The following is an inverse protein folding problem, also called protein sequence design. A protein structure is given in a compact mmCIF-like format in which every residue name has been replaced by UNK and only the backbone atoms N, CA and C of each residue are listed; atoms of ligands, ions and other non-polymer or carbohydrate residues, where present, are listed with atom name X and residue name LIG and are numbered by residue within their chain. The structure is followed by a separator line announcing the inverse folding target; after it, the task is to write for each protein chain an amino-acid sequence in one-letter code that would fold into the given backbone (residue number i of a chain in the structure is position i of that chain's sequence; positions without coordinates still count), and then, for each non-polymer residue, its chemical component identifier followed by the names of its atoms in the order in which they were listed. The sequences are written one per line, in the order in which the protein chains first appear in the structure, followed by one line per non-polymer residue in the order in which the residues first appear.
data_IF_015786810755
#
_entry.id   IF_015786810755
#
_cell.length_a   1.000
_cell.length_b   1.000
_cell.length_c   1.000
_cell.angle_alpha   90.00
_cell.angle_beta   90.00
_cell.angle_gamma   90.00
#
_symmetry.space_group_name_H-M   'P 1'
#
loop_
_entity.id
_entity.type
_entity.pdbx_description
1 polymer ?
#
# COMPACT_ATOMS: atom_id res chain seq x y z
N UNK A 1 10.07 43.27 6.45
CA UNK A 1 9.65 42.76 4.68
C UNK A 1 11.07 41.91 3.96
N UNK A 2 10.91 40.38 4.83
CA UNK A 2 11.48 39.33 4.48
C UNK A 2 11.64 38.98 2.83
N UNK A 3 12.26 39.94 1.84
CA UNK A 3 12.82 39.92 0.40
C UNK A 3 12.97 38.02 0.14
N UNK A 4 12.15 36.87 0.20
CA UNK A 4 12.73 35.71 -0.29
C UNK A 4 12.59 35.51 -1.77
N UNK A 5 13.84 35.08 -2.11
CA UNK A 5 13.71 34.70 -3.37
C UNK A 5 13.83 33.51 -3.61
N UNK A 6 12.37 33.67 -4.99
CA UNK A 6 11.65 32.29 -5.49
C UNK A 6 12.63 31.27 -5.72
N UNK A 7 13.66 32.04 -6.51
CA UNK A 7 15.12 30.72 -6.55
C UNK A 7 15.79 30.01 -5.50
N UNK A 8 14.87 30.41 -3.41
CA UNK A 8 15.70 29.69 -2.72
C UNK A 8 14.65 28.27 -2.99
N UNK A 9 13.19 28.80 -2.62
CA UNK A 9 11.97 28.60 -2.62
C UNK A 9 11.89 27.39 -3.51
N UNK A 10 12.13 27.19 -4.58
CA UNK A 10 12.16 26.38 -5.60
C UNK A 10 13.51 25.47 -5.43
N UNK A 11 14.62 25.56 -4.92
CA UNK A 11 16.16 24.66 -4.66
C UNK A 11 15.52 23.72 -3.22
N UNK A 12 14.23 24.74 -2.01
CA UNK A 12 13.64 23.68 -1.16
C UNK A 12 12.75 22.81 -1.62
N UNK A 13 12.05 23.14 -2.59
CA UNK A 13 10.91 22.24 -3.17
C UNK A 13 11.49 21.39 -4.47
N UNK A 14 12.26 21.44 -4.58
CA UNK A 14 13.42 20.55 -5.60
C UNK A 14 13.91 19.46 -4.48
N UNK A 15 14.30 20.23 -3.39
CA UNK A 15 15.33 19.34 -2.24
C UNK A 15 14.06 18.29 -1.60
N UNK A 16 13.00 18.39 -1.65
CA UNK A 16 11.99 18.15 -0.85
C UNK A 16 11.60 17.06 -1.77
N UNK A 17 11.39 16.84 -3.02
CA UNK A 17 10.88 16.41 -3.67
C UNK A 17 11.57 14.84 -4.27
N UNK A 18 13.14 15.43 -3.94
CA UNK A 18 14.06 14.22 -4.03
C UNK A 18 14.36 13.49 -2.97
N UNK A 19 13.62 14.01 -1.73
CA UNK A 19 14.05 13.46 -0.56
C UNK A 19 12.78 12.56 -0.26
N UNK A 20 11.68 13.23 -0.80
CA UNK A 20 10.24 12.23 -1.11
C UNK A 20 10.05 11.12 -2.09
N UNK A 21 10.64 11.30 -2.85
CA UNK A 21 11.13 9.84 -3.66
C UNK A 21 11.84 8.64 -3.63
N UNK A 22 12.57 8.69 -1.94
CA UNK A 22 13.62 7.76 -1.78
C UNK A 22 12.85 7.09 -0.16
N UNK A 23 12.72 6.11 -0.41
CA UNK A 23 11.98 5.20 0.99
C UNK A 23 13.40 6.13 2.58
N UNK A 24 12.77 6.38 3.73
CA UNK A 24 13.67 6.46 4.87
C UNK A 24 13.56 5.09 5.68
N UNK A 25 14.72 4.96 6.02
CA UNK A 25 14.80 3.11 6.83
C UNK A 25 14.14 2.91 7.50
N UNK A 26 13.47 3.68 8.04
CA UNK A 26 11.78 3.35 9.32
C UNK A 26 10.71 2.79 8.28
N UNK A 27 10.53 3.82 7.05
CA UNK A 27 9.21 3.58 6.15
C UNK A 27 9.95 1.76 5.36
N UNK A 28 11.07 1.81 4.84
CA UNK A 28 12.06 0.46 4.58
C UNK A 28 11.62 -0.55 5.44
N UNK A 29 11.87 -0.09 6.77
CA UNK A 29 11.71 -1.40 7.71
C UNK A 29 10.00 -1.72 7.73
N UNK A 30 9.32 -0.50 8.03
CA UNK A 30 8.09 -1.08 7.97
C UNK A 30 7.57 -1.68 6.57
N UNK A 31 7.66 -1.44 5.31
CA UNK A 31 7.81 -1.50 3.99
C UNK A 31 8.35 -3.11 3.70
N UNK A 32 9.18 -3.12 4.08
CA UNK A 32 10.15 -4.04 3.30
C UNK A 32 9.82 -5.63 4.44
N UNK A 33 8.58 -5.57 4.78
CA UNK A 33 7.94 -6.73 5.02
C UNK A 33 6.77 -7.49 4.04
N UNK A 34 7.25 -8.18 3.63
CA UNK A 34 6.09 -8.96 2.32
C UNK A 34 4.66 -9.30 3.05
N UNK A 35 3.60 -8.91 2.13
CA UNK A 35 2.21 -9.32 2.25
C UNK A 35 1.95 -11.06 2.04
N UNK A 36 2.03 -11.76 2.86
CA UNK A 36 1.28 -13.01 2.24
C UNK A 36 -0.05 -13.12 2.08
N UNK A 37 -0.58 -13.72 0.34
CA UNK A 37 -2.03 -14.20 0.93
C UNK A 37 -1.84 -15.26 0.44
N UNK A 38 -2.70 -16.01 1.03
CA UNK A 38 -3.31 -17.43 1.07
C UNK A 38 -4.45 -17.93 0.57
N UNK A 39 -4.50 -18.63 -0.38
CA UNK A 39 -5.36 -19.04 -0.95
C UNK A 39 -6.44 -20.22 -0.64
N UNK A 40 -7.63 -20.04 0.10
CA UNK A 40 -8.25 -21.36 0.20
C UNK A 40 -8.48 -21.99 -1.12
N UNK A 41 -7.80 -23.20 -1.21
CA UNK A 41 -8.04 -24.33 -2.36
C UNK A 41 -8.75 -25.01 -1.26
N UNK A 42 -10.31 -24.62 -1.24
CA UNK A 42 -11.47 -25.42 -0.31
C UNK A 42 -12.29 -26.17 -1.57
N UNK A 43 -12.69 -25.49 -2.30
CA UNK A 43 -13.54 -25.58 -3.05
C UNK A 43 -13.79 -24.87 -4.55
N UNK A 44 -14.83 -24.83 -5.40
CA UNK A 44 -14.77 -24.40 -6.46
C UNK A 44 -15.34 -22.54 -6.55
N UNK A 45 -16.35 -22.67 -5.58
CA UNK A 45 -17.02 -21.71 -5.51
C UNK A 45 -15.71 -20.19 -4.44
N UNK A 46 -15.47 -21.37 -3.88
CA UNK A 46 -14.41 -20.22 -2.68
C UNK A 46 -13.19 -19.54 -3.28
N UNK A 47 -13.00 -20.66 -4.49
CA UNK A 47 -11.94 -20.40 -5.47
C UNK A 47 -12.23 -19.44 -6.39
N UNK A 48 -13.01 -18.96 -6.32
CA UNK A 48 -13.75 -18.15 -7.80
C UNK A 48 -14.11 -16.66 -7.23
N UNK A 49 -14.17 -16.64 -5.90
CA UNK A 49 -14.60 -15.69 -4.63
C UNK A 49 -13.22 -15.63 -4.47
N UNK A 50 -12.19 -15.98 -4.44
CA UNK A 50 -10.56 -15.34 -4.53
C UNK A 50 -9.99 -15.08 -5.49
N UNK A 51 -10.53 -15.37 -6.81
CA UNK A 51 -10.07 -15.11 -7.84
C UNK A 51 -10.31 -13.84 -8.13
N UNK A 52 -11.49 -13.50 -8.00
CA UNK A 52 -12.41 -12.17 -8.17
C UNK A 52 -11.65 -10.80 -7.22
N UNK A 53 -11.12 -11.26 -5.79
CA UNK A 53 -10.61 -10.71 -4.75
C UNK A 53 -8.97 -10.13 -5.26
N UNK A 54 -8.46 -10.92 -6.14
CA UNK A 54 -7.34 -10.81 -6.19
C UNK A 54 -7.10 -9.81 -7.25
N UNK A 55 -8.58 -10.01 -8.59
CA UNK A 55 -8.33 -9.36 -9.83
C UNK A 55 -8.65 -7.90 -8.74
N UNK A 56 -9.58 -8.02 -8.16
CA UNK A 56 -10.03 -6.40 -7.52
C UNK A 56 -8.85 -5.70 -7.19
N UNK A 57 -7.76 -6.58 -6.45
CA UNK A 57 -6.76 -5.53 -5.78
C UNK A 57 -5.99 -5.54 -6.79
N UNK A 58 -5.69 -6.38 -8.20
CA UNK A 58 -4.60 -6.40 -8.96
C UNK A 58 -5.02 -4.77 -9.55
N UNK A 59 -6.16 -4.44 -9.57
CA UNK A 59 -6.93 -3.22 -10.46
C UNK A 59 -6.21 -2.15 -9.11
N UNK A 60 -6.73 -2.11 -8.32
CA UNK A 60 -6.30 -0.98 -7.00
C UNK A 60 -4.60 -0.93 -7.22
N UNK A 61 -4.28 -1.65 -7.13
CA UNK A 61 -2.68 -1.34 -7.16
C UNK A 61 -2.22 -0.91 -8.36
N UNK A 62 -2.72 -1.16 -9.88
CA UNK A 62 -2.51 -0.88 -10.90
C UNK A 62 -2.67 1.03 -10.84
N UNK A 63 -4.41 1.14 -9.95
CA UNK A 63 -4.67 2.87 -9.75
C UNK A 63 -3.58 3.40 -8.80
N UNK A 64 -3.67 2.81 -8.10
CA UNK A 64 -2.16 3.76 -7.25
C UNK A 64 -1.30 4.11 -7.84
N UNK A 65 -0.52 2.97 -8.48
CA UNK A 65 0.58 3.01 -9.25
C UNK A 65 0.55 4.42 -10.05
N UNK A 66 -0.39 4.23 -10.78
CA UNK A 66 -0.73 5.28 -11.99
C UNK A 66 -0.47 6.97 -11.27
N UNK A 67 -0.79 7.03 -9.77
CA UNK A 67 -1.77 7.89 -9.22
C UNK A 67 -0.37 9.38 -9.18
N UNK A 68 -0.56 10.32 -9.55
CA UNK A 68 0.76 11.05 -9.95
C UNK A 68 0.35 12.66 -8.30
N UNK A 69 -0.56 12.24 -7.85
CA UNK A 69 -0.52 12.89 -6.88
C UNK A 69 0.01 12.17 -5.21
N UNK A 70 0.55 11.28 -5.77
CA UNK A 70 0.82 10.27 -4.65
C UNK A 70 1.92 10.29 -4.07
N UNK A 71 2.81 10.07 -2.78
CA UNK A 71 4.30 10.37 -3.19
C UNK A 71 4.20 8.84 -2.91
N UNK A 72 6.02 8.30 -3.08
CA UNK A 72 6.37 6.47 -3.67
C UNK A 72 5.85 6.01 -2.20
N UNK A 73 6.21 6.74 -0.97
CA UNK A 73 5.85 6.23 0.30
C UNK A 73 4.46 5.69 0.39
N UNK A 74 3.03 6.92 0.10
CA UNK A 74 2.36 6.97 0.55
C UNK A 74 1.62 5.71 -0.67
N UNK A 75 1.48 5.07 -1.81
CA UNK A 75 1.44 4.53 -2.73
C UNK A 75 1.64 2.97 -2.06
N UNK A 76 3.09 3.28 -1.46
CA UNK A 76 3.53 1.49 -1.19
C UNK A 76 2.62 1.38 0.09
N UNK A 77 2.21 2.16 1.11
CA UNK A 77 1.36 2.13 2.48
C UNK A 77 -0.16 1.94 1.94
N UNK A 78 -0.98 2.46 1.06
CA UNK A 78 -1.87 2.27 0.71
C UNK A 78 -1.79 0.85 -0.15
N UNK A 79 -1.34 0.23 -1.41
CA UNK A 79 -1.09 -1.08 -1.40
C UNK A 79 -0.85 -2.04 -0.78
N UNK A 80 0.25 -1.59 0.20
CA UNK A 80 0.06 -2.32 0.97
C UNK A 80 -1.29 -2.86 2.23
N UNK A 81 -1.63 -2.06 2.10
CA UNK A 81 -3.27 -1.47 3.41
C UNK A 81 -4.02 -2.55 2.47
N UNK A 82 -4.45 -2.20 1.36
CA UNK A 82 -5.51 -2.97 0.38
C UNK A 82 -4.96 -4.43 0.33
N UNK A 83 -3.68 -5.06 0.24
CA UNK A 83 -3.69 -6.40 0.02
C UNK A 83 -3.89 -6.86 1.45
N UNK A 84 -3.14 -5.96 2.78
CA UNK A 84 -3.94 -6.63 3.98
C UNK A 84 -5.57 -7.01 3.88
N UNK A 85 -5.80 -6.19 3.65
CA UNK A 85 -7.48 -6.22 3.86
C UNK A 85 -7.89 -7.34 2.74
N UNK A 86 -7.66 -7.30 1.75
CA UNK A 86 -7.86 -8.65 1.17
C UNK A 86 -7.13 -9.98 0.94
N UNK A 87 -6.30 -9.85 1.87
CA UNK A 87 -5.90 -11.11 2.76
C UNK A 87 -7.09 -11.45 3.79
N UNK A 88 -6.91 -10.71 4.58
CA UNK A 88 -7.83 -10.98 6.16
C UNK A 88 -9.28 -11.22 5.48
N UNK A 89 -10.03 -10.66 4.40
CA UNK A 89 -11.27 -11.00 3.84
C UNK A 89 -11.14 -12.32 3.27
N UNK A 90 -9.75 -13.29 2.61
CA UNK A 90 -9.62 -14.37 1.94
C UNK A 90 -9.77 -15.26 3.27
N UNK A 91 -9.15 -14.43 4.56
CA UNK A 91 -9.35 -15.13 5.73
C UNK A 91 -10.62 -16.03 6.53
N UNK A 92 -11.41 -15.03 5.91
CA UNK A 92 -12.47 -15.21 6.88
C UNK A 92 -13.68 -15.85 5.86
N UNK A 93 -13.61 -15.66 4.64
CA UNK A 93 -14.10 -16.50 3.64
C UNK A 93 -14.01 -18.25 3.69
N UNK A 94 -12.74 -18.17 3.83
CA UNK A 94 -12.14 -19.37 4.19
C UNK A 94 -12.34 -20.06 5.61
N UNK A 95 -13.27 -19.47 6.70
CA UNK A 95 -13.30 -19.79 7.72
C UNK A 95 -13.00 -19.91 9.08
N UNK A 96 -11.56 -19.19 8.89
CA UNK A 96 -10.54 -18.36 9.56
C UNK A 96 -10.76 -17.18 10.26
N UNK A 97 -10.67 -17.19 11.52
CA UNK A 97 -10.52 -15.55 12.15
C UNK A 97 -9.77 -14.54 11.61
N UNK A 98 -10.91 -13.22 11.81
CA UNK A 98 -10.27 -12.56 11.49
C UNK A 98 -9.21 -11.90 12.02
N UNK A 99 -8.08 -11.52 12.14
CA UNK A 99 -6.58 -10.94 12.64
C UNK A 99 -7.45 -10.08 13.76
N UNK A 100 -7.46 -10.35 14.90
CA UNK A 100 -7.33 -9.10 16.01
C UNK A 100 -6.15 -8.27 15.81
N UNK A 101 -6.19 -7.35 15.57
CA UNK A 101 -4.98 -6.27 15.77
C UNK A 101 -5.15 -5.99 17.37
N UNK A 102 -3.64 -6.26 17.73
CA UNK A 102 -3.71 -5.77 18.98
C UNK A 102 -3.86 -4.54 19.19
N UNK A 103 -4.45 -3.41 20.28
CA UNK A 103 -4.39 -2.04 20.01
C UNK A 103 -3.56 -1.82 21.06
N UNK A 104 -1.96 -1.09 19.93
CA UNK A 104 -0.92 -0.30 20.72
C UNK A 104 -1.42 1.24 20.56
#
# INVERSE_FOLDING_TARGET
MVQVCEAEWDMVRKARKIEAGELTEAERALLGRAVRIELPVTDLPGMKQAADMLIGLGTQIKFIAEREDMTKAEKLFAMRSHANSVRDRLRVSSGRPKRTYDKF
#
